data_IF_583577036860
#
_entry.id   IF_583577036860
#
_cell.length_a   1.000
_cell.length_b   1.000
_cell.length_c   1.000
_cell.angle_alpha   90.00
_cell.angle_beta   90.00
_cell.angle_gamma   90.00
#
_symmetry.space_group_name_H-M   'P 1'
#
loop_
_entity.id
_entity.type
_entity.pdbx_description
1 polymer ?
#
# COMPACT_ATOMS: atom_id res chain seq x y z
N UNK A 1 -6.42 25.60 -5.19
CA UNK A 1 -5.67 25.05 -4.25
C UNK A 1 -6.00 23.56 -3.37
N UNK A 2 -5.78 22.62 -3.73
CA UNK A 2 -6.27 21.40 -3.00
C UNK A 2 -5.95 21.37 -1.72
N UNK A 3 -6.54 21.14 -0.71
CA UNK A 3 -6.23 20.72 0.76
C UNK A 3 -5.38 19.47 0.32
N UNK A 4 -4.00 19.49 0.49
CA UNK A 4 -2.90 18.03 0.85
C UNK A 4 -3.32 17.50 2.33
N UNK A 5 -4.36 17.00 2.55
CA UNK A 5 -4.12 16.70 4.24
C UNK A 5 -2.91 15.26 4.06
N UNK A 6 -1.93 16.58 4.14
CA UNK A 6 -0.40 15.52 4.98
C UNK A 6 -0.68 14.77 6.45
N UNK A 7 -1.21 13.89 6.52
CA UNK A 7 -1.31 12.93 7.54
C UNK A 7 -0.18 12.20 7.32
N UNK A 8 0.83 12.52 8.34
CA UNK A 8 2.36 11.93 9.25
C UNK A 8 1.77 11.12 10.07
N UNK A 9 1.27 10.30 10.07
CA UNK A 9 1.20 9.10 11.07
C UNK A 9 2.76 8.48 11.41
N UNK A 10 3.53 9.47 12.13
CA UNK A 10 5.07 8.61 12.54
C UNK A 10 4.50 8.11 14.15
N UNK A 11 3.62 7.27 14.09
CA UNK A 11 3.41 6.29 15.19
C UNK A 11 2.71 4.90 14.73
N UNK A 12 3.28 3.91 15.08
CA UNK A 12 2.69 2.65 14.60
C UNK A 12 1.32 2.23 15.11
N UNK A 13 1.11 1.67 14.34
CA UNK A 13 -0.10 0.46 14.02
C UNK A 13 -1.04 0.93 13.60
N UNK A 14 -2.04 2.35 13.25
CA UNK A 14 -3.19 2.80 12.59
C UNK A 14 -3.32 3.05 11.24
N UNK A 15 -3.58 1.94 9.99
CA UNK A 15 -4.05 2.63 9.12
C UNK A 15 -4.12 4.07 9.12
N UNK A 16 -3.86 4.91 7.98
CA UNK A 16 -4.57 6.14 7.99
C UNK A 16 -6.26 5.82 7.56
N UNK A 17 -7.41 6.75 8.38
CA UNK A 17 -8.75 6.26 7.66
C UNK A 17 -9.16 6.26 5.93
N UNK A 18 -9.92 5.66 5.35
CA UNK A 18 -9.82 5.78 4.06
C UNK A 18 -10.45 6.97 3.36
N UNK A 19 -9.62 7.92 2.95
CA UNK A 19 -10.26 9.10 2.28
C UNK A 19 -11.46 9.27 1.88
N UNK A 20 -12.15 10.35 2.27
CA UNK A 20 -13.43 10.99 1.83
C UNK A 20 -13.22 11.74 0.39
N UNK A 21 -14.66 11.77 -0.53
CA UNK A 21 -14.44 12.50 -1.39
C UNK A 21 -15.48 13.24 -1.33
N UNK A 22 -16.19 14.12 -1.66
CA UNK A 22 -17.21 15.18 -1.65
C UNK A 22 -17.50 14.78 -3.68
N UNK A 23 -19.20 14.73 -3.72
CA UNK A 23 -19.16 14.63 -5.63
C UNK A 23 -18.58 15.25 -6.47
N UNK A 24 -18.01 14.23 -7.13
CA UNK A 24 -17.41 14.95 -8.16
C UNK A 24 -15.44 14.80 -8.07
N UNK A 25 -15.28 15.05 -6.48
CA UNK A 25 -13.72 15.03 -5.95
C UNK A 25 -12.81 13.84 -6.62
N UNK A 26 -11.58 14.15 -6.53
CA UNK A 26 -11.06 13.29 -6.95
C UNK A 26 -9.83 13.20 -5.73
N UNK A 27 -9.49 12.15 -4.98
CA UNK A 27 -8.76 12.03 -3.86
C UNK A 27 -7.29 11.09 -4.08
N UNK A 28 -6.52 11.54 -3.48
CA UNK A 28 -5.25 10.99 -3.09
C UNK A 28 -5.11 9.78 -2.38
N UNK A 29 -4.96 8.62 -2.07
CA UNK A 29 -4.72 7.86 -0.91
C UNK A 29 -3.01 7.11 -1.12
N UNK A 30 -2.47 7.87 -0.43
CA UNK A 30 -0.95 7.46 0.38
C UNK A 30 -0.97 6.15 0.82
N UNK A 31 -0.54 5.23 0.45
CA UNK A 31 -0.61 3.58 1.07
C UNK A 31 1.40 3.53 1.47
N UNK A 32 2.19 3.50 2.56
CA UNK A 32 2.90 2.63 3.12
C UNK A 32 2.81 1.05 2.85
N UNK A 33 3.93 0.25 2.14
CA UNK A 33 3.62 -0.68 1.82
C UNK A 33 4.73 -1.42 2.75
N UNK A 34 4.89 -1.78 3.98
CA UNK A 34 5.81 -2.30 4.67
C UNK A 34 6.26 -3.61 3.82
N UNK A 35 7.63 -3.69 3.62
CA UNK A 35 8.17 -4.70 3.05
C UNK A 35 8.08 -5.99 4.23
N UNK A 36 8.24 -5.99 5.22
CA UNK A 36 7.78 -7.40 6.29
C UNK A 36 6.52 -7.93 5.83
N UNK A 37 5.84 -7.12 5.09
CA UNK A 37 4.15 -7.85 4.45
C UNK A 37 4.66 -8.44 3.37
N UNK A 38 5.62 -8.65 2.79
CA UNK A 38 6.69 -9.52 1.54
C UNK A 38 6.95 -10.54 2.29
N UNK A 39 7.36 -11.18 3.43
CA UNK A 39 7.97 -12.41 3.78
C UNK A 39 7.09 -13.35 4.48
N UNK A 40 7.52 -14.48 4.32
CA UNK A 40 6.61 -15.83 3.91
C UNK A 40 7.20 -16.55 5.81
N UNK A 41 6.72 -17.32 6.40
CA UNK A 41 7.32 -18.02 7.49
C UNK A 41 7.61 -19.80 6.71
N UNK A 42 9.31 -19.92 7.00
CA UNK A 42 9.26 -21.40 6.52
C UNK A 42 10.48 -21.13 7.76
N UNK A 43 10.26 -22.03 8.52
CA UNK A 43 11.32 -22.34 9.72
C UNK A 43 11.99 -20.63 10.26
N UNK A 44 11.78 -19.38 9.70
CA UNK A 44 12.28 -18.62 10.15
C UNK A 44 11.37 -17.29 8.99
N UNK A 45 11.16 -15.89 9.38
CA UNK A 45 11.09 -14.96 8.28
C UNK A 45 11.66 -15.13 7.11
N UNK A 46 10.99 -15.44 5.92
CA UNK A 46 11.82 -15.41 4.52
C UNK A 46 11.40 -14.66 3.63
N UNK A 47 12.22 -14.24 2.64
CA UNK A 47 11.65 -12.97 1.34
C UNK A 47 11.41 -14.11 0.23
N UNK A 48 10.40 -14.20 -1.28
CA UNK A 48 10.60 -14.61 -1.62
C UNK A 48 11.70 -13.92 -2.98
N UNK A 49 12.44 -14.21 -3.90
CA UNK A 49 13.25 -13.53 -4.83
C UNK A 49 12.63 -13.07 -5.89
N UNK A 50 13.14 -12.14 -6.39
CA UNK A 50 12.31 -11.34 -7.54
C UNK A 50 11.17 -10.30 -7.75
N UNK A 51 10.66 -10.11 -8.43
CA UNK A 51 9.68 -9.06 -8.41
C UNK A 51 8.18 -9.30 -8.09
N UNK A 52 7.61 -8.64 -6.87
CA UNK A 52 6.13 -8.64 -6.96
C UNK A 52 5.38 -7.78 -7.53
N UNK A 53 4.59 -8.39 -7.75
CA UNK A 53 3.00 -7.93 -8.13
C UNK A 53 1.87 -6.98 -7.26
N UNK A 54 2.04 -5.63 -6.69
CA UNK A 54 1.42 -5.07 -6.28
C UNK A 54 -0.09 -4.93 -7.01
N UNK A 55 -1.17 -5.63 -6.97
CA UNK A 55 -2.86 -4.78 -7.43
C UNK A 55 -3.34 -4.07 -6.28
N UNK A 56 -4.16 -3.13 -6.44
CA UNK A 56 -4.93 -2.19 -5.96
C UNK A 56 -6.62 -1.93 -6.97
N UNK A 57 -7.89 -2.25 -5.91
CA UNK A 57 -9.00 -2.28 -6.45
C UNK A 57 -10.61 -2.04 -5.15
N UNK A 58 -11.10 -1.84 -5.33
CA UNK A 58 -12.49 -1.58 -4.46
C UNK A 58 -12.73 -3.25 -4.13
N UNK A 59 -12.48 -4.40 -4.62
CA UNK A 59 -12.68 -5.51 -4.05
C UNK A 59 -11.55 -6.58 -4.51
N UNK A 60 -11.57 -7.44 -3.15
CA UNK A 60 -10.08 -8.79 -4.02
C UNK A 60 -10.49 -9.17 -5.52
N UNK A 61 -11.72 -9.06 -5.77
CA UNK A 61 -12.30 -9.52 -7.21
C UNK A 61 -12.29 -8.86 -8.44
N UNK A 62 -12.49 -7.51 -7.26
CA UNK A 62 -12.05 -6.68 -8.91
C UNK A 62 -10.86 -5.34 -8.67
N UNK A 63 -9.47 -5.67 -9.25
CA UNK A 63 -8.24 -5.34 -8.76
C UNK A 63 -7.80 -4.66 -10.76
N UNK A 64 -8.50 -3.57 -10.78
CA UNK A 64 -8.32 -2.94 -12.06
C UNK A 64 -6.35 -2.20 -12.26
N UNK A 65 -5.66 -1.74 -11.01
CA UNK A 65 -4.56 -0.89 -11.05
C UNK A 65 -3.79 -2.33 -10.63
N UNK A 66 -2.17 -2.21 -11.06
CA UNK A 66 -1.57 -2.72 -10.90
C UNK A 66 -0.52 -2.25 -11.37
N UNK A 67 1.39 -2.59 -10.25
CA UNK A 67 2.01 -2.12 -10.25
C UNK A 67 3.59 -3.17 -10.11
N UNK A 68 5.00 -3.28 -10.26
CA UNK A 68 5.55 -3.49 -9.96
C UNK A 68 6.55 -3.38 -8.89
N UNK A 69 6.60 -3.73 -7.63
CA UNK A 69 7.41 -3.70 -6.30
C UNK A 69 8.56 -4.59 -6.85
N UNK A 70 10.11 -3.94 -6.74
CA UNK A 70 11.66 -4.18 -6.83
C UNK A 70 11.55 -3.98 -5.17
N UNK A 71 12.05 -5.50 -5.02
CA UNK A 71 12.69 -5.09 -3.31
C UNK A 71 13.78 -4.82 -3.35
N UNK A 72 14.23 -3.69 -2.64
CA UNK A 72 15.46 -3.21 -2.92
C UNK A 72 16.11 -4.25 -1.78
N UNK A 73 16.87 -5.00 -2.01
CA UNK A 73 18.02 -6.00 -1.51
C UNK A 73 19.01 -5.20 -0.68
N UNK A 74 19.38 -5.09 0.70
CA UNK A 74 20.35 -4.31 0.93
C UNK A 74 21.06 -5.35 1.28
#
# INVERSE_FOLDING_TARGET
PPLVWAVTPRSAGLWPPPPSAAAGETVTAILDVPVRLLAYWDNGWTYESGDYTLRIGTSVSELPLQTTLKPVQN
#
